data_IF_432061248921
#
_entry.id   IF_432061248921
#
_cell.length_a   1.000
_cell.length_b   1.000
_cell.length_c   1.000
_cell.angle_alpha   90.00
_cell.angle_beta   90.00
_cell.angle_gamma   90.00
#
_symmetry.space_group_name_H-M   'P 1'
#
loop_
_entity.id
_entity.type
_entity.pdbx_description
1 polymer ?
#
# COMPACT_ATOMS: atom_id res chain seq x y z
N UNK A 1 -9.11 -23.74 30.49
CA UNK A 1 -9.47 -22.37 31.50
C UNK A 1 -8.19 -21.92 32.04
N UNK A 2 -7.89 -21.31 30.70
CA UNK A 2 -6.27 -20.99 30.50
C UNK A 2 -6.88 -18.78 30.48
N UNK A 3 -7.78 -18.36 29.47
CA UNK A 3 -8.00 -17.34 29.09
C UNK A 3 -8.60 -16.23 30.15
N UNK A 4 -8.59 -16.26 31.73
CA UNK A 4 -9.12 -15.39 32.56
C UNK A 4 -8.11 -14.84 33.08
N UNK A 5 -6.71 -15.80 33.02
CA UNK A 5 -5.74 -14.36 33.61
C UNK A 5 -4.70 -13.75 32.91
N UNK A 6 -4.77 -13.75 31.42
CA UNK A 6 -4.42 -12.40 30.27
C UNK A 6 -5.05 -11.90 29.97
N UNK A 7 -6.53 -11.80 30.24
CA UNK A 7 -7.43 -10.91 30.44
C UNK A 7 -7.08 -9.38 31.59
N UNK A 8 -6.75 -9.94 32.82
CA UNK A 8 -6.29 -9.29 33.80
C UNK A 8 -5.01 -8.62 33.95
N UNK A 9 -3.88 -9.64 33.27
CA UNK A 9 -2.44 -9.07 32.65
C UNK A 9 -2.64 -7.78 32.06
N UNK A 10 -3.35 -8.45 30.70
CA UNK A 10 -3.32 -7.25 29.74
C UNK A 10 -3.99 -5.85 29.78
N UNK A 11 -5.19 -5.89 30.82
CA UNK A 11 -5.71 -4.69 31.58
C UNK A 11 -4.79 -3.76 32.49
N UNK A 12 -4.09 -4.57 33.18
CA UNK A 12 -2.95 -3.74 33.96
C UNK A 12 -1.70 -3.37 33.45
N UNK A 13 -1.20 -4.07 31.92
CA UNK A 13 -0.61 -3.37 31.14
C UNK A 13 -0.85 -2.23 30.44
N UNK A 14 -1.91 -2.04 30.05
CA UNK A 14 -2.20 -0.84 29.78
C UNK A 14 -2.55 0.31 30.84
N UNK A 15 -2.99 0.03 31.89
CA UNK A 15 -3.10 1.29 32.96
C UNK A 15 -1.72 1.33 33.16
N UNK A 16 -0.86 0.96 33.54
CA UNK A 16 0.60 1.18 33.83
C UNK A 16 1.15 1.58 32.19
N UNK A 17 1.13 1.56 31.49
CA UNK A 17 1.16 1.95 30.40
C UNK A 17 0.77 3.80 29.54
N UNK A 18 -0.21 3.81 30.19
CA UNK A 18 -0.68 5.06 30.29
C UNK A 18 -0.31 5.76 31.36
N UNK A 19 -0.14 5.03 32.23
CA UNK A 19 0.27 6.30 33.74
C UNK A 19 1.51 6.69 33.54
N UNK A 20 2.47 5.94 33.00
CA UNK A 20 3.79 6.05 32.18
C UNK A 20 3.80 6.65 31.73
N UNK A 21 3.09 6.51 29.95
CA UNK A 21 3.81 7.04 28.87
C UNK A 21 3.21 8.64 28.34
N UNK A 22 1.51 8.56 29.08
CA UNK A 22 0.41 9.51 28.48
C UNK A 22 0.55 10.95 29.71
N UNK A 23 1.00 9.97 30.92
CA UNK A 23 0.55 10.90 32.65
C UNK A 23 2.07 11.01 32.69
N UNK A 24 3.38 10.67 32.35
CA UNK A 24 4.52 11.07 32.97
C UNK A 24 4.77 10.47 34.43
N UNK A 25 3.93 9.75 34.95
CA UNK A 25 4.05 9.11 36.39
C UNK A 25 5.42 8.56 36.28
N UNK A 26 5.80 8.34 37.50
CA UNK A 26 7.11 7.93 38.16
C UNK A 26 6.93 6.24 38.57
N UNK A 27 7.88 5.53 38.03
CA UNK A 27 7.24 4.32 38.18
C UNK A 27 7.48 3.85 39.43
N UNK A 28 7.80 4.75 40.63
CA UNK A 28 7.14 4.31 42.25
C UNK A 28 5.74 4.85 42.01
N UNK A 29 5.79 5.71 41.46
CA UNK A 29 4.13 6.27 41.87
C UNK A 29 3.02 5.39 41.51
N UNK A 30 3.23 4.93 40.30
CA UNK A 30 2.40 3.66 39.53
C UNK A 30 2.21 2.12 40.13
N UNK A 31 3.51 2.19 40.83
CA UNK A 31 3.28 1.19 41.92
C UNK A 31 2.52 0.80 43.15
N UNK A 32 2.72 2.60 43.67
CA UNK A 32 1.84 2.82 44.38
C UNK A 32 0.52 2.41 44.73
N UNK A 33 0.11 3.49 43.13
CA UNK A 33 -1.77 3.22 42.57
C UNK A 33 -2.27 1.89 42.41
N UNK A 34 -1.09 1.12 41.30
CA UNK A 34 -1.37 0.23 41.08
C UNK A 34 -1.37 -1.27 42.60
N UNK A 35 -1.45 -0.97 43.31
CA UNK A 35 -0.70 -1.74 44.65
C UNK A 35 0.22 -2.72 44.66
N UNK A 36 1.25 -2.78 44.03
CA UNK A 36 2.69 -3.63 43.24
C UNK A 36 3.82 -3.04 43.32
N UNK A 37 5.13 -3.72 42.97
CA UNK A 37 6.35 -3.55 43.16
C UNK A 37 6.70 -2.94 41.83
N UNK A 38 8.09 -2.10 41.97
CA UNK A 38 8.27 -1.26 40.70
C UNK A 38 8.72 -2.13 39.71
N UNK A 39 9.18 -3.23 40.71
CA UNK A 39 9.63 -4.59 39.59
C UNK A 39 8.34 -5.28 38.44
N UNK A 40 7.12 -5.15 39.08
CA UNK A 40 6.21 -5.70 38.30
C UNK A 40 5.94 -4.74 37.25
N UNK A 41 5.57 -3.14 37.87
CA UNK A 41 5.60 -2.27 37.01
C UNK A 41 6.15 -2.62 35.31
N UNK A 42 7.53 -2.61 36.18
CA UNK A 42 8.88 -2.80 34.48
C UNK A 42 8.47 -4.12 33.86
N UNK A 43 7.51 -4.77 33.99
CA UNK A 43 7.63 -6.14 33.55
C UNK A 43 5.86 -5.83 32.91
N UNK A 44 5.16 -4.84 33.26
CA UNK A 44 3.97 -4.64 33.37
C UNK A 44 3.90 -3.98 31.53
N UNK A 45 5.24 -2.89 31.85
CA UNK A 45 5.58 -2.20 30.67
C UNK A 45 6.24 -2.97 29.42
N UNK A 46 6.90 -3.81 29.97
CA UNK A 46 7.91 -4.56 28.97
C UNK A 46 6.84 -5.28 28.45
N UNK A 47 6.20 -6.35 29.33
CA UNK A 47 4.77 -6.50 27.87
C UNK A 47 3.79 -5.63 27.38
N UNK A 48 3.79 -4.61 27.82
CA UNK A 48 2.43 -3.96 26.84
C UNK A 48 3.27 -3.88 25.57
N UNK A 49 4.74 -3.07 25.64
CA UNK A 49 5.71 -3.07 24.46
C UNK A 49 5.70 -4.45 23.54
N UNK A 50 6.23 -5.35 24.44
CA UNK A 50 5.73 -6.97 23.68
C UNK A 50 4.75 -7.30 23.27
N UNK A 51 3.54 -6.80 23.31
CA UNK A 51 2.02 -7.28 22.92
C UNK A 51 1.41 -6.23 21.98
N UNK A 52 2.39 -5.28 21.59
CA UNK A 52 1.80 -4.54 21.44
C UNK A 52 0.66 -3.08 21.72
N UNK A 53 0.71 -2.89 22.84
CA UNK A 53 -0.20 -1.92 23.64
C UNK A 53 0.38 -0.89 23.88
N UNK A 54 1.79 -0.96 23.76
CA UNK A 54 2.61 0.30 23.43
C UNK A 54 3.38 0.34 22.19
N UNK A 55 3.41 1.14 21.04
CA UNK A 55 4.68 1.59 20.11
C UNK A 55 5.30 2.39 20.12
N UNK A 56 6.35 2.32 20.31
CA UNK A 56 7.05 4.19 20.85
C UNK A 56 8.25 4.37 19.34
N UNK A 57 8.10 5.27 18.98
CA UNK A 57 8.21 5.91 17.59
C UNK A 57 9.21 7.20 18.24
N UNK A 58 10.37 7.02 18.14
CA UNK A 58 11.47 7.95 18.31
C UNK A 58 11.33 9.01 16.79
N UNK A 59 11.39 10.32 16.55
CA UNK A 59 11.52 10.77 15.83
C UNK A 59 12.73 11.88 16.05
N UNK A 60 13.81 11.23 15.18
CA UNK A 60 15.24 12.45 15.49
C UNK A 60 15.33 13.38 14.75
N UNK A 61 15.45 14.95 14.78
CA UNK A 61 15.27 15.92 13.83
C UNK A 61 16.71 15.82 13.12
N UNK A 62 17.40 15.32 13.16
CA UNK A 62 18.48 14.91 12.12
C UNK A 62 18.73 13.93 11.37
N UNK A 63 17.60 13.15 11.38
CA UNK A 63 16.99 12.11 10.92
C UNK A 63 17.72 12.48 9.04
N UNK A 64 17.61 11.77 8.29
CA UNK A 64 18.01 11.90 6.97
C UNK A 64 17.25 11.37 6.42
N UNK A 65 16.41 10.44 6.64
CA UNK A 65 14.64 10.68 6.35
C UNK A 65 13.98 11.68 6.38
N UNK A 66 13.60 12.50 7.38
CA UNK A 66 12.78 13.98 7.04
C UNK A 66 13.39 14.55 5.83
N UNK A 67 14.96 14.63 5.63
CA UNK A 67 15.43 15.48 4.98
C UNK A 67 15.27 15.10 3.75
N UNK A 68 14.82 14.10 3.49
CA UNK A 68 14.21 13.17 2.08
C UNK A 68 13.14 13.76 1.87
N UNK A 69 12.21 13.23 2.79
CA UNK A 69 10.70 13.40 2.83
C UNK A 69 10.57 15.34 2.68
N UNK A 70 10.86 16.13 3.00
CA UNK A 70 10.99 17.53 2.43
C UNK A 70 11.64 18.13 1.26
N UNK A 71 13.11 17.25 1.10
CA UNK A 71 13.08 17.16 -0.56
C UNK A 71 12.37 16.53 -1.80
N UNK A 72 11.85 15.39 -1.30
CA UNK A 72 10.43 14.78 -2.00
C UNK A 72 9.40 15.69 -2.17
N UNK A 73 8.85 16.34 -1.02
CA UNK A 73 7.94 17.17 -1.18
C UNK A 73 7.69 17.97 -2.04
N UNK A 74 9.68 19.30 -1.66
CA UNK A 74 9.58 20.49 -2.67
C UNK A 74 9.69 19.97 -4.18
N UNK A 75 10.50 19.07 -4.42
CA UNK A 75 10.89 18.53 -5.91
C UNK A 75 9.42 18.41 -6.52
N UNK A 76 8.35 17.13 -6.33
CA UNK A 76 7.74 16.13 -6.48
C UNK A 76 5.95 17.15 -6.51
N UNK A 77 5.71 17.77 -5.35
CA UNK A 77 4.49 18.02 -4.72
C UNK A 77 4.30 16.88 -3.82
N UNK A 78 4.85 15.93 -3.45
CA UNK A 78 3.96 14.94 -3.04
C UNK A 78 4.66 14.83 -1.37
N UNK A 79 3.60 14.04 -0.59
CA UNK A 79 4.01 13.87 0.85
C UNK A 79 4.60 12.62 0.84
N UNK A 80 6.05 12.24 1.16
CA UNK A 80 6.50 11.50 1.25
C UNK A 80 6.60 10.99 2.63
N UNK A 81 6.47 9.08 2.76
CA UNK A 81 7.16 8.57 3.81
C UNK A 81 7.80 7.65 3.99
N UNK A 82 9.34 8.27 4.33
CA UNK A 82 10.22 7.46 4.08
C UNK A 82 10.96 6.02 5.54
N UNK A 83 10.98 5.09 4.71
CA UNK A 83 10.83 4.27 5.44
C UNK A 83 12.37 3.58 5.85
N UNK A 84 13.48 3.74 7.31
CA UNK A 84 14.23 3.66 7.28
C UNK A 84 14.80 2.17 7.04
N UNK A 85 15.71 1.68 6.38
CA UNK A 85 16.48 0.14 5.84
C UNK A 85 17.63 0.21 5.96
N UNK A 86 18.23 -0.65 6.67
CA UNK A 86 19.50 -0.41 6.81
C UNK A 86 20.10 -0.87 5.42
N UNK A 87 21.15 -0.57 4.61
CA UNK A 87 22.04 -0.37 3.39
C UNK A 87 22.06 -2.12 2.92
N UNK A 88 22.57 -3.07 4.01
CA UNK A 88 22.89 -4.17 3.34
C UNK A 88 21.34 -5.63 3.44
N UNK A 89 20.21 -4.75 4.10
CA UNK A 89 19.29 -5.29 4.02
C UNK A 89 18.26 -6.11 2.71
N UNK A 90 17.64 -6.88 2.66
CA UNK A 90 17.98 -7.83 1.31
C UNK A 90 16.33 -7.02 0.67
N UNK A 91 16.40 -7.21 -0.48
CA UNK A 91 15.17 -6.91 -1.19
C UNK A 91 13.71 -7.14 0.07
N UNK A 92 13.75 -8.57 -0.09
CA UNK A 92 12.61 -9.28 0.48
C UNK A 92 12.21 -8.15 1.84
N UNK A 93 13.40 -7.87 2.96
CA UNK A 93 13.05 -7.21 4.09
C UNK A 93 13.18 -5.76 4.22
N UNK A 94 13.26 -5.27 2.95
CA UNK A 94 12.90 -4.15 2.74
C UNK A 94 11.77 -4.00 2.10
N UNK A 95 10.94 -4.94 1.23
CA UNK A 95 9.58 -4.97 1.10
C UNK A 95 8.69 -4.97 2.39
N UNK A 96 9.24 -5.71 3.17
CA UNK A 96 8.68 -6.19 4.47
C UNK A 96 8.67 -5.12 5.16
N UNK A 97 9.18 -3.84 5.33
CA UNK A 97 9.42 -3.00 5.95
C UNK A 97 8.54 -1.61 5.50
N UNK A 98 8.68 -1.35 4.00
CA UNK A 98 8.20 -1.14 3.14
C UNK A 98 6.55 -1.30 3.63
N UNK A 99 6.20 -2.51 3.45
CA UNK A 99 4.47 -2.70 4.01
C UNK A 99 4.14 -2.70 4.94
N UNK A 100 4.85 -2.91 6.04
CA UNK A 100 4.78 -2.59 7.50
C UNK A 100 4.26 -0.95 7.12
N UNK A 101 5.29 0.01 7.28
CA UNK A 101 4.69 1.12 7.39
C UNK A 101 4.16 1.79 6.55
N UNK A 102 3.29 1.04 4.94
CA UNK A 102 2.54 1.69 4.53
C UNK A 102 1.04 0.99 5.04
N UNK A 103 0.98 -0.30 5.70
CA UNK A 103 -0.35 -0.94 6.07
C UNK A 103 -0.60 0.07 7.82
N UNK A 104 0.25 0.65 8.33
CA UNK A 104 0.07 1.43 9.60
C UNK A 104 -0.73 3.22 8.66
N UNK A 105 -0.16 3.44 8.33
CA UNK A 105 -0.32 4.88 7.34
C UNK A 105 -1.76 4.75 6.68
N UNK A 106 -2.38 3.34 6.11
CA UNK A 106 -3.64 3.23 5.68
C UNK A 106 -4.38 3.02 7.05
N UNK A 107 -4.02 2.59 8.02
CA UNK A 107 -5.08 2.52 9.39
C UNK A 107 -4.86 4.18 9.99
N UNK A 108 -4.48 4.75 10.05
CA UNK A 108 -4.76 6.39 9.59
C UNK A 108 -5.42 7.00 9.16
N UNK A 109 -5.79 6.66 7.97
CA UNK A 109 -6.54 7.65 7.09
C UNK A 109 -7.24 6.61 6.61
N UNK A 110 -7.92 5.83 6.76
CA UNK A 110 -9.05 4.95 6.41
C UNK A 110 -9.90 5.22 7.50
N UNK A 111 -11.28 5.47 7.05
CA UNK A 111 -12.14 6.17 7.41
C UNK A 111 -13.79 5.52 7.12
N UNK A 112 -14.30 5.02 8.33
CA UNK A 112 -15.79 5.19 7.50
C UNK A 112 -16.61 5.95 6.35
N UNK A 113 -17.54 5.31 5.87
CA UNK A 113 -17.81 5.65 4.17
C UNK A 113 -17.31 5.98 3.05
N UNK A 114 -15.86 5.41 3.04
CA UNK A 114 -14.83 5.79 2.45
C UNK A 114 -15.33 4.11 1.05
N UNK A 115 -14.88 4.76 -0.26
CA UNK A 115 -14.58 3.53 -1.64
C UNK A 115 -13.37 3.85 -1.54
N UNK A 116 -12.64 2.55 -1.66
CA UNK A 116 -11.00 2.60 -1.81
C UNK A 116 -10.62 1.60 -2.47
N UNK A 117 -10.07 2.17 -3.63
CA UNK A 117 -9.63 1.72 -4.69
C UNK A 117 -8.44 0.74 -4.64
N UNK A 118 -8.45 -0.69 -4.89
CA UNK A 118 -6.71 -1.49 -4.43
C UNK A 118 -6.52 -1.94 -5.88
N UNK A 119 -5.42 -1.50 -6.35
CA UNK A 119 -4.43 -2.45 -7.48
C UNK A 119 -3.72 -3.24 -6.74
N UNK A 120 -3.95 -4.79 -7.44
CA UNK A 120 -2.96 -6.12 -6.80
C UNK A 120 -1.58 -6.02 -7.49
N UNK A 121 -0.65 -6.67 -6.75
CA UNK A 121 0.69 -6.86 -6.87
C UNK A 121 1.28 -7.06 -6.10
N UNK A 122 2.64 -7.61 -6.17
CA UNK A 122 3.57 -8.10 -4.91
C UNK A 122 3.43 -7.15 -4.14
N UNK A 123 3.66 -5.61 -4.03
CA UNK A 123 4.11 -4.80 -3.29
C UNK A 123 2.30 -4.83 -2.09
N UNK A 124 1.28 -4.67 -2.63
CA UNK A 124 0.25 -4.78 -1.90
C UNK A 124 -0.18 -5.78 -1.39
N UNK A 125 0.26 -7.27 -2.12
CA UNK A 125 0.19 -8.25 -1.12
C UNK A 125 0.99 -8.25 0.12
N UNK A 126 2.36 -7.75 -0.02
CA UNK A 126 2.84 -7.72 1.48
C UNK A 126 2.12 -6.79 2.09
N UNK A 127 1.91 -5.87 1.51
CA UNK A 127 1.16 -4.72 2.53
C UNK A 127 -0.14 -5.42 2.95
N UNK A 128 -0.69 -6.08 2.20
CA UNK A 128 -2.29 -6.51 2.82
C UNK A 128 -1.94 -7.58 3.95
N UNK A 129 -1.20 -8.46 4.23
CA UNK A 129 -0.82 -8.87 5.06
C UNK A 129 -0.06 -8.47 6.31
N UNK A 130 0.06 -7.07 6.49
CA UNK A 130 0.29 -6.03 7.72
C UNK A 130 -0.70 -5.46 7.88
N UNK A 131 -1.95 -5.39 7.89
CA UNK A 131 -2.96 -4.44 7.75
C UNK A 131 -3.29 -4.73 9.45
N UNK A 132 -3.31 -3.62 9.70
CA UNK A 132 -3.57 -3.74 11.31
C UNK A 132 -5.61 -3.79 11.46
N UNK A 133 -5.99 -4.46 12.32
CA UNK A 133 -7.26 -4.30 12.39
C UNK A 133 -8.17 -2.87 12.54
N UNK A 134 -9.16 -2.75 12.38
CA UNK A 134 -9.17 -1.26 12.90
C UNK A 134 -11.36 -1.33 12.13
N UNK A 135 -12.05 -1.27 13.04
CA UNK A 135 -13.55 -1.61 12.06
C UNK A 135 -14.09 -0.51 12.03
N UNK A 136 -14.24 -0.22 10.97
CA UNK A 136 -15.19 1.29 10.18
C UNK A 136 -16.38 0.86 9.40
N UNK A 137 -17.23 1.58 9.30
CA UNK A 137 -18.61 1.10 8.62
C UNK A 137 -18.47 1.41 7.38
N UNK A 138 -19.47 1.04 6.59
CA UNK A 138 -19.80 1.39 5.26
C UNK A 138 -18.83 1.75 3.99
N UNK A 139 -17.58 0.98 4.68
CA UNK A 139 -16.42 1.12 3.53
C UNK A 139 -16.47 -0.03 2.72
N UNK A 140 -16.09 0.50 1.15
CA UNK A 140 -15.98 -0.41 0.40
C UNK A 140 -14.82 -0.77 -0.40
N UNK A 141 -13.79 -1.24 -0.63
CA UNK A 141 -12.81 -2.20 -0.92
C UNK A 141 -12.69 -2.77 -2.99
N UNK A 142 -12.95 -1.60 -3.94
CA UNK A 142 -13.03 -1.81 -5.14
C UNK A 142 -11.49 -2.17 -5.82
N UNK A 143 -11.60 -3.32 -6.43
CA UNK A 143 -10.74 -3.59 -7.27
C UNK A 143 -10.36 -2.64 -8.42
N UNK A 144 -8.88 -2.68 -8.71
CA UNK A 144 -8.70 -1.43 -9.92
C UNK A 144 -8.76 -1.99 -11.65
N UNK A 145 -7.51 -2.76 -11.83
CA UNK A 145 -7.28 -3.84 -12.57
C UNK A 145 -7.98 -5.27 -12.24
N UNK A 146 -8.40 -5.39 -13.90
CA UNK A 146 -8.61 -7.20 -13.55
C UNK A 146 -7.47 -8.48 -13.46
N UNK A 147 -7.91 -9.49 -13.58
CA UNK A 147 -6.78 -10.24 -12.56
C UNK A 147 -7.07 -11.62 -13.54
N UNK A 148 -7.35 -11.87 -14.80
CA UNK A 148 -7.47 -12.65 -15.41
C UNK A 148 -5.88 -12.89 -16.52
N UNK A 149 -5.79 -14.17 -16.72
CA UNK A 149 -4.40 -14.29 -17.78
C UNK A 149 -4.87 -15.49 -18.19
N UNK A 150 -3.46 -15.82 -19.16
CA UNK A 150 -4.12 -17.44 -19.93
C UNK A 150 -3.09 -18.39 -19.23
N UNK A 151 -2.58 -18.26 -18.36
CA UNK A 151 -1.68 -19.66 -17.65
C UNK A 151 -2.33 -19.86 -16.27
N UNK A 152 -3.19 -18.70 -15.89
CA UNK A 152 -3.60 -19.63 -14.43
C UNK A 152 -5.32 -18.40 -14.34
N UNK A 153 -6.13 -18.62 -13.64
CA UNK A 153 -7.05 -18.09 -13.05
C UNK A 153 -6.79 -16.53 -13.21
N UNK A 154 -5.62 -16.43 -12.07
CA UNK A 154 -5.37 -14.72 -11.35
C UNK A 154 -6.44 -14.14 -10.75
N UNK A 155 -7.49 -14.79 -10.88
CA UNK A 155 -8.52 -14.59 -9.77
C UNK A 155 -8.48 -14.45 -8.12
N UNK A 156 -7.49 -15.98 -7.79
CA UNK A 156 -7.23 -15.96 -6.73
C UNK A 156 -6.45 -14.52 -5.44
N UNK A 157 -5.47 -14.54 -6.59
CA UNK A 157 -4.07 -14.24 -5.86
C UNK A 157 -5.03 -12.39 -5.25
N UNK A 158 -5.61 -11.70 -6.59
CA UNK A 158 -6.71 -10.58 -6.46
C UNK A 158 -7.44 -10.40 -5.66
N UNK A 159 -8.04 -11.32 -5.54
CA UNK A 159 -9.03 -11.78 -4.62
C UNK A 159 -8.79 -12.15 -3.09
N UNK A 160 -7.47 -12.18 -2.73
CA UNK A 160 -7.19 -12.87 -1.30
C UNK A 160 -6.99 -11.00 -0.87
N UNK A 161 -5.92 -10.59 -1.49
CA UNK A 161 -5.53 -9.35 -1.05
C UNK A 161 -7.08 -8.54 -0.95
N UNK A 162 -7.78 -8.35 -1.58
CA UNK A 162 -9.35 -7.71 -1.43
C UNK A 162 -9.58 -8.20 -0.03
N UNK A 163 -10.03 -9.37 -0.35
CA UNK A 163 -10.62 -9.94 1.17
C UNK A 163 -9.60 -9.59 2.10
N UNK A 164 -8.28 -9.29 2.85
CA UNK A 164 -8.00 -9.25 3.99
C UNK A 164 -7.91 -7.34 4.20
N UNK A 165 -8.35 -6.74 2.95
CA UNK A 165 -8.58 -5.33 3.26
C UNK A 165 -9.91 -5.36 3.84
N UNK A 166 -10.56 -6.23 3.40
CA UNK A 166 -12.28 -5.72 3.80
C UNK A 166 -11.92 -6.85 4.98
N UNK A 167 -11.47 -7.68 5.87
CA UNK A 167 -11.61 -8.55 6.69
C UNK A 167 -10.90 -7.58 8.00
N UNK A 168 -9.77 -6.79 7.68
CA UNK A 168 -8.96 -5.88 8.61
C UNK A 168 -9.96 -4.74 8.85
N UNK A 169 -10.30 -4.00 8.13
CA UNK A 169 -11.43 -3.22 8.29
C UNK A 169 -12.79 -3.35 8.38
N UNK A 170 -13.37 -4.69 8.66
CA UNK A 170 -14.47 -4.83 8.46
C UNK A 170 -15.48 -4.28 7.57
N UNK A 171 -15.06 -3.76 6.14
CA UNK A 171 -15.88 -3.24 5.01
C UNK A 171 -16.19 -4.55 3.86
N UNK A 172 -16.62 -4.28 3.00
CA UNK A 172 -17.24 -5.05 1.52
C UNK A 172 -15.66 -4.83 1.21
N UNK A 173 -15.30 -6.51 -0.17
CA UNK A 173 -15.24 -5.83 -0.90
C UNK A 173 -16.03 -6.37 -2.55
N UNK A 174 -15.67 -5.45 -3.27
CA UNK A 174 -15.79 -5.44 -4.61
C UNK A 174 -14.92 -5.59 -5.70
N UNK A 175 -14.98 -6.76 -6.04
CA UNK A 175 -14.49 -7.27 -7.32
C UNK A 175 -14.34 -7.08 -8.61
N UNK A 176 -13.24 -6.52 -9.91
CA UNK A 176 -13.76 -6.70 -11.15
C UNK A 176 -13.32 -7.78 -11.91
N UNK A 177 -14.25 -8.64 -12.58
CA UNK A 177 -14.65 -9.94 -12.52
C UNK A 177 -14.06 -9.74 -14.46
N UNK A 178 -13.00 -8.78 -15.18
CA UNK A 178 -12.24 -8.54 -16.50
C UNK A 178 -11.05 -9.22 -16.25
N UNK A 179 -10.49 -9.76 -17.47
CA UNK A 179 -9.28 -10.51 -17.31
C UNK A 179 -8.10 -8.44 -17.34
N UNK A 180 -6.74 -9.07 -17.01
CA UNK A 180 -6.06 -7.77 -16.82
C UNK A 180 -5.84 -7.13 -18.24
N UNK A 181 -5.45 -7.81 -19.17
CA UNK A 181 -6.03 -7.28 -20.39
C UNK A 181 -6.52 -8.14 -21.72
N UNK A 182 -7.58 -7.49 -22.01
CA UNK A 182 -8.41 -8.23 -23.30
C UNK A 182 -7.24 -8.42 -24.44
N UNK A 183 -7.54 -9.59 -25.56
CA UNK A 183 -6.55 -9.64 -26.82
C UNK A 183 -7.16 -8.62 -27.39
N UNK A 184 -8.62 -8.56 -28.00
CA UNK A 184 -9.07 -7.44 -28.71
C UNK A 184 -10.18 -6.07 -28.00
N UNK A 185 -8.98 -4.93 -27.87
CA UNK A 185 -9.64 -3.30 -27.82
C UNK A 185 -11.48 -3.39 -27.79
N UNK A 186 -12.10 -4.31 -28.88
CA UNK A 186 -13.28 -3.91 -29.36
C UNK A 186 -13.90 -4.53 -28.25
N UNK A 187 -13.81 -6.00 -27.77
CA UNK A 187 -13.96 -6.79 -26.81
C UNK A 187 -14.52 -5.75 -25.44
N UNK A 188 -12.71 -5.54 -25.01
CA UNK A 188 -12.94 -4.43 -23.80
C UNK A 188 -13.88 -3.43 -23.84
N UNK A 189 -14.69 -3.04 -25.09
CA UNK A 189 -15.20 -1.73 -25.63
C UNK A 189 -16.46 -2.52 -25.23
N UNK A 190 -16.68 -3.34 -26.07
CA UNK A 190 -18.25 -4.08 -25.09
C UNK A 190 -18.55 -4.42 -23.83
N UNK A 191 -17.58 -4.80 -23.15
CA UNK A 191 -17.65 -5.12 -21.76
C UNK A 191 -17.73 -4.23 -20.50
N UNK A 192 -17.35 -3.09 -21.44
CA UNK A 192 -17.27 -1.55 -20.83
C UNK A 192 -19.00 -1.26 -20.75
N UNK A 193 -19.63 -1.83 -21.25
CA UNK A 193 -20.79 -1.18 -21.92
C UNK A 193 -22.24 -2.18 -21.00
N UNK A 194 -21.71 -3.11 -20.55
CA UNK A 194 -22.39 -4.44 -19.73
C UNK A 194 -22.74 -3.58 -18.12
N UNK A 195 -23.81 -3.94 -17.53
CA UNK A 195 -24.11 -3.33 -16.50
C UNK A 195 -23.38 -3.88 -15.32
N UNK A 196 -22.82 -4.76 -14.96
CA UNK A 196 -22.23 -5.42 -14.22
C UNK A 196 -20.60 -5.04 -14.17
N UNK A 197 -20.40 -4.39 -15.15
CA UNK A 197 -19.03 -4.16 -15.07
C UNK A 197 -19.11 -2.31 -15.17
N UNK A 198 -20.32 -1.84 -15.58
CA UNK A 198 -20.45 -0.13 -15.43
C UNK A 198 -20.25 0.08 -13.95
N UNK A 199 -21.00 -1.05 -13.78
CA UNK A 199 -21.33 -0.68 -11.87
C UNK A 199 -20.11 -0.39 -11.06
N UNK A 200 -18.87 -1.64 -11.02
CA UNK A 200 -17.49 -1.77 -10.72
C UNK A 200 -16.64 -0.51 -10.99
N UNK A 201 -17.02 -0.20 -12.59
CA UNK A 201 -16.67 1.42 -12.94
C UNK A 201 -17.15 2.67 -12.25
N UNK A 202 -18.38 2.40 -12.23
CA UNK A 202 -18.96 3.94 -11.12
C UNK A 202 -18.15 3.84 -9.49
N UNK A 203 -18.13 2.67 -9.11
CA UNK A 203 -17.21 2.95 -7.29
C UNK A 203 -15.82 3.15 -7.89
N UNK A 204 -15.17 2.87 -8.99
CA UNK A 204 -13.49 3.28 -9.27
C UNK A 204 -13.71 4.82 -9.17
N UNK A 205 -14.81 5.12 -10.21
CA UNK A 205 -14.85 6.49 -10.20
C UNK A 205 -15.01 7.93 -8.94
N UNK A 206 -15.78 6.93 -7.86
CA UNK A 206 -16.29 7.48 -6.80
C UNK A 206 -15.29 7.06 -5.80
N UNK A 207 -13.68 6.42 -5.71
CA UNK A 207 -13.33 6.31 -5.35
C UNK A 207 -12.73 7.29 -4.44
N UNK A 208 -12.82 7.73 -2.81
CA UNK A 208 -11.89 8.38 -2.16
C UNK A 208 -10.24 8.47 -1.90
N UNK A 209 -9.94 7.25 -1.81
CA UNK A 209 -8.55 6.70 -1.54
C UNK A 209 -8.29 5.88 -2.76
N UNK A 210 -7.14 5.61 -3.47
CA UNK A 210 -6.42 4.89 -4.17
C UNK A 210 -5.11 4.01 -3.37
N UNK A 211 -4.85 3.20 -3.49
CA UNK A 211 -3.60 2.29 -2.86
C UNK A 211 -3.22 1.32 -4.44
N UNK A 212 -1.80 1.84 -4.65
CA UNK A 212 -1.44 1.18 -5.60
C UNK A 212 0.33 1.03 -5.27
N UNK A 213 1.06 0.42 -5.89
CA UNK A 213 2.40 0.16 -6.13
C UNK A 213 2.54 0.14 -7.60
N UNK A 214 4.11 0.68 -8.54
CA UNK A 214 4.04 0.74 -9.70
C UNK A 214 4.73 -0.23 -10.46
N UNK A 215 4.70 -0.79 -11.70
CA UNK A 215 5.54 -2.02 -11.97
C UNK A 215 6.97 -1.49 -12.96
N UNK A 216 7.51 -2.63 -12.68
CA UNK A 216 8.62 -2.45 -13.79
C UNK A 216 9.21 -3.33 -14.16
N UNK A 217 9.49 -3.42 -15.66
CA UNK A 217 10.35 -4.71 -16.35
C UNK A 217 11.59 -5.06 -15.28
N UNK A 218 12.48 -3.89 -15.35
CA UNK A 218 13.54 -4.10 -14.47
C UNK A 218 13.70 -4.05 -13.18
N UNK A 219 12.59 -4.52 -12.25
CA UNK A 219 12.19 -4.80 -11.13
C UNK A 219 12.95 -6.21 -10.63
N UNK A 220 13.98 -6.00 -9.43
CA UNK A 220 14.59 -7.11 -8.96
C UNK A 220 13.51 -8.30 -8.28
N UNK A 221 12.51 -7.20 -7.40
CA UNK A 221 11.43 -8.39 -7.24
C UNK A 221 10.09 -8.43 -8.11
N UNK A 222 9.89 -9.39 -9.41
CA UNK A 222 9.09 -9.00 -10.02
C UNK A 222 8.14 -8.77 -10.22
N UNK A 223 7.66 -7.73 -10.58
CA UNK A 223 5.92 -7.27 -10.56
C UNK A 223 5.22 -8.14 -11.44
N UNK A 224 4.17 -8.67 -10.46
CA UNK A 224 3.53 -9.56 -10.81
C UNK A 224 2.50 -9.71 -12.20
N UNK A 225 2.62 -8.24 -12.72
CA UNK A 225 1.94 -8.15 -14.47
C UNK A 225 3.40 -8.75 -15.34
N UNK A 226 4.53 -8.49 -14.97
CA UNK A 226 5.49 -8.79 -16.32
C UNK A 226 5.79 -10.50 -15.76
N UNK A 227 5.82 -10.92 -14.20
CA UNK A 227 6.19 -11.96 -13.91
C UNK A 227 5.00 -13.31 -14.16
N UNK A 228 3.83 -12.57 -13.85
CA UNK A 228 2.57 -13.89 -13.32
C UNK A 228 2.58 -14.07 -15.10
N UNK A 229 2.67 -14.18 -16.49
CA UNK A 229 1.79 -14.32 -17.65
C UNK A 229 0.74 -13.71 -18.05
N UNK A 230 0.86 -12.55 -17.10
CA UNK A 230 -0.14 -11.33 -18.35
C UNK A 230 0.25 -10.67 -19.24
N UNK A 231 1.76 -10.70 -19.69
CA UNK A 231 1.91 -10.48 -20.99
C UNK A 231 3.19 -11.56 -21.43
N UNK A 232 2.51 -11.03 -23.02
CA UNK A 232 3.88 -12.00 -24.11
C UNK A 232 4.96 -11.36 -23.94
N UNK A 233 5.94 -12.22 -25.17
CA UNK A 233 7.16 -11.59 -25.07
C UNK A 233 7.14 -10.82 -25.93
N UNK A 234 6.16 -10.86 -26.92
CA UNK A 234 6.08 -9.64 -27.70
C UNK A 234 5.29 -8.32 -27.21
N UNK A 235 4.52 -8.36 -26.21
CA UNK A 235 4.71 -7.54 -25.75
C UNK A 235 5.02 -6.70 -24.52
N UNK A 236 6.40 -7.17 -24.42
CA UNK A 236 7.09 -7.02 -23.92
C UNK A 236 7.99 -6.08 -24.83
N UNK A 237 8.51 -6.48 -25.95
CA UNK A 237 9.50 -5.94 -26.76
C UNK A 237 8.52 -4.52 -27.37
N UNK A 238 7.22 -4.95 -27.76
CA UNK A 238 6.50 -3.12 -27.83
C UNK A 238 6.43 -2.51 -26.60
N UNK A 239 6.35 -2.33 -25.44
CA UNK A 239 6.55 -1.88 -24.08
C UNK A 239 7.97 -0.97 -24.13
N UNK A 240 9.49 -1.96 -24.40
CA UNK A 240 10.23 -1.42 -24.35
C UNK A 240 10.38 0.19 -26.21
N UNK A 241 9.91 -0.69 -27.24
CA UNK A 241 10.09 -0.30 -28.75
C UNK A 241 9.40 1.51 -27.79
N UNK A 242 8.36 1.49 -26.78
CA UNK A 242 7.76 2.87 -26.76
C UNK A 242 7.99 3.16 -25.70
N UNK A 243 9.61 3.21 -24.62
CA UNK A 243 10.09 3.51 -23.96
C UNK A 243 9.23 3.79 -22.91
N UNK A 244 8.45 2.58 -22.37
CA UNK A 244 7.52 2.48 -21.47
C UNK A 244 8.18 1.84 -20.20
N UNK A 245 8.32 2.70 -18.95
CA UNK A 245 9.28 3.04 -17.98
C UNK A 245 8.29 2.47 -16.43
N UNK A 246 6.90 1.92 -17.05
CA UNK A 246 6.07 1.45 -15.92
C UNK A 246 4.38 1.37 -15.84
N UNK A 247 4.12 1.14 -15.11
CA UNK A 247 2.55 0.63 -15.22
C UNK A 247 1.93 0.84 -13.49
N UNK A 248 0.92 1.69 -13.33
CA UNK A 248 -0.05 1.92 -12.64
C UNK A 248 -1.26 1.23 -12.47
N UNK A 249 -1.43 -0.60 -11.82
CA UNK A 249 -3.35 -0.86 -12.11
C UNK A 249 -2.81 -1.89 -13.53
N UNK A 250 -2.26 -1.83 -14.33
CA UNK A 250 -1.94 -2.54 -16.17
C UNK A 250 -2.15 -1.32 -16.48
N UNK A 251 -2.31 -0.08 -16.34
CA UNK A 251 -2.10 1.28 -17.68
C UNK A 251 -0.51 1.88 -17.48
N UNK A 252 0.23 1.45 -18.32
CA UNK A 252 1.21 2.18 -18.87
C UNK A 252 1.85 3.26 -19.14
N UNK A 253 2.99 3.71 -18.62
CA UNK A 253 3.09 5.12 -19.06
C UNK A 253 4.69 5.13 -19.38
N UNK A 254 5.85 6.25 -19.75
CA UNK A 254 6.91 6.73 -20.22
C UNK A 254 6.89 7.75 -18.99
N UNK A 255 8.38 8.21 -19.23
CA UNK A 255 9.08 8.78 -18.49
C UNK A 255 9.07 9.82 -18.03
N UNK A 256 8.21 10.69 -18.74
CA UNK A 256 7.50 11.49 -19.05
C UNK A 256 6.26 12.02 -18.38
N UNK A 257 5.60 10.71 -18.01
CA UNK A 257 4.22 10.45 -17.54
C UNK A 257 3.42 10.26 -18.52
N UNK A 258 3.47 10.04 -19.85
CA UNK A 258 2.63 9.82 -20.85
C UNK A 258 2.37 8.51 -21.24
N UNK A 259 1.23 8.35 -21.33
CA UNK A 259 0.20 7.03 -21.79
C UNK A 259 -0.70 7.14 -22.80
N UNK A 260 -0.41 8.24 -24.01
CA UNK A 260 -1.08 8.55 -25.46
C UNK A 260 -0.38 7.45 -26.44
N UNK A 261 -1.59 7.10 -26.72
CA UNK A 261 -0.44 6.20 -28.24
C UNK A 261 0.63 4.98 -27.93
N UNK A 262 0.01 4.47 -26.54
CA UNK A 262 0.41 2.58 -25.87
C UNK A 262 -0.67 2.29 -26.67
N UNK A 263 -0.72 0.87 -27.25
CA UNK A 263 -1.89 0.05 -27.96
C UNK A 263 -2.05 -0.55 -26.68
N UNK A 264 -1.14 -1.06 -25.74
CA UNK A 264 -1.30 -2.03 -24.84
C UNK A 264 -2.55 -1.67 -23.41
N UNK A 265 -2.33 -0.15 -23.59
CA UNK A 265 -3.61 0.62 -23.13
C UNK A 265 -5.19 0.33 -23.38
N UNK A 266 -5.10 -0.20 -24.74
CA UNK A 266 -6.32 -0.20 -25.13
C UNK A 266 -6.42 -1.65 -24.92
N UNK A 267 -5.80 -2.55 -24.46
CA UNK A 267 -6.41 -3.64 -23.97
C UNK A 267 -6.57 -3.60 -22.40
N UNK A 268 -5.36 -2.81 -21.84
CA UNK A 268 -5.40 -2.87 -20.25
C UNK A 268 -7.04 -3.04 -19.73
N UNK A 269 -7.34 -3.24 -18.70
CA UNK A 269 -8.18 -2.75 -17.75
C UNK A 269 -8.21 -2.08 -16.49
N UNK A 270 -7.05 -1.54 -15.92
CA UNK A 270 -7.25 -0.58 -15.09
C UNK A 270 -7.89 0.79 -15.44
N UNK A 271 -7.94 1.55 -14.43
CA UNK A 271 -8.66 2.96 -14.47
C UNK A 271 -7.98 3.95 -15.64
N UNK A 272 -8.05 4.71 -15.95
CA UNK A 272 -7.41 6.16 -16.62
C UNK A 272 -6.93 6.78 -15.65
N UNK A 273 -5.76 7.26 -15.87
CA UNK A 273 -5.15 8.60 -15.04
C UNK A 273 -6.00 9.33 -15.06
N UNK A 274 -6.90 9.29 -16.23
CA UNK A 274 -7.70 11.27 -15.80
C UNK A 274 -8.33 10.80 -14.53
N UNK A 275 -9.33 9.61 -14.22
CA UNK A 275 -9.79 8.91 -13.21
C UNK A 275 -8.80 8.87 -11.81
N UNK A 276 -7.96 8.52 -11.99
CA UNK A 276 -6.73 8.46 -10.76
C UNK A 276 -6.42 9.48 -10.20
N UNK A 277 -6.22 10.87 -11.31
CA UNK A 277 -6.14 11.89 -11.07
C UNK A 277 -7.50 12.98 -9.62
N UNK A 278 -8.54 12.38 -10.45
CA UNK A 278 -9.58 13.29 -9.29
C UNK A 278 -9.68 12.66 -7.74
N UNK A 279 -8.77 11.44 -7.56
CA UNK A 279 -8.93 11.02 -6.59
C UNK A 279 -8.30 11.73 -5.06
N UNK A 280 -8.81 12.47 -4.34
CA UNK A 280 -7.69 13.28 -3.18
C UNK A 280 -6.44 12.69 -2.68
N UNK A 281 -6.47 11.29 -2.14
CA UNK A 281 -5.55 10.44 -1.82
C UNK A 281 -5.21 9.22 -3.13
N UNK A 282 -3.88 9.53 -2.67
CA UNK A 282 -3.73 8.41 -3.72
C UNK A 282 -2.08 8.09 -3.33
N UNK A 283 -1.95 6.79 -2.52
CA UNK A 283 -1.12 6.05 -2.13
C UNK A 283 -0.26 5.10 -2.74
N UNK A 284 0.95 5.61 -2.81
CA UNK A 284 1.97 5.25 -3.91
C UNK A 284 2.87 3.99 -3.16
N UNK A 285 2.99 2.69 -3.05
CA UNK A 285 3.92 2.08 -2.14
C UNK A 285 5.16 1.59 -3.24
N UNK A 286 6.12 1.99 -2.70
CA UNK A 286 7.51 1.98 -3.82
C UNK A 286 8.37 1.08 -2.82
N UNK A 287 8.66 -0.20 -3.33
CA UNK A 287 10.21 -0.70 -2.45
C UNK A 287 11.33 -1.02 -3.85
N UNK A 288 12.66 -0.38 -3.55
CA UNK A 288 13.83 -1.03 -4.28
C UNK A 288 14.03 0.39 -5.25
N UNK A 289 15.05 0.25 -4.98
CA UNK A 289 16.51 1.50 -6.29
C UNK A 289 15.52 1.08 -7.78
N UNK A 290 15.21 -0.57 -7.84
CA UNK A 290 15.14 -1.02 -9.47
C UNK A 290 13.43 -0.65 -9.98
N UNK A 291 12.75 0.35 -8.96
CA UNK A 291 11.87 0.79 -8.99
C UNK A 291 11.81 2.27 -9.83
N UNK A 292 12.38 2.83 -9.40
CA UNK A 292 12.82 4.61 -9.60
C UNK A 292 12.55 5.54 -11.47
N UNK A 293 12.79 4.57 -11.90
CA UNK A 293 11.88 5.18 -13.31
C UNK A 293 10.61 5.10 -12.98
N UNK A 294 10.04 3.89 -13.04
CA UNK A 294 8.83 3.53 -13.06
C UNK A 294 8.18 4.88 -11.75
N UNK A 295 8.81 5.25 -10.83
CA UNK A 295 7.85 6.10 -9.52
C UNK A 295 8.24 7.49 -10.40
N UNK A 296 9.34 7.48 -11.14
CA UNK A 296 9.58 9.15 -11.56
C UNK A 296 8.41 9.15 -12.96
N UNK A 297 8.14 8.21 -13.24
CA UNK A 297 6.77 8.29 -14.61
C UNK A 297 5.67 8.19 -13.92
N UNK A 298 5.58 7.42 -12.37
CA UNK A 298 4.04 7.67 -11.68
C UNK A 298 3.75 9.22 -11.48
N UNK A 299 5.11 10.01 -11.01
CA UNK A 299 4.51 11.24 -10.29
C UNK A 299 4.81 11.98 -11.66
N UNK A 300 5.63 12.04 -12.47
CA UNK A 300 5.65 12.69 -14.00
C UNK A 300 3.71 12.75 -14.52
N UNK A 301 3.56 11.97 -14.24
CA UNK A 301 2.05 11.59 -14.81
C UNK A 301 0.54 11.92 -13.43
N UNK A 302 1.15 12.09 -12.43
CA UNK A 302 0.66 13.01 -10.88
C UNK A 302 -0.63 12.03 -10.39
N UNK A 303 -0.08 10.51 -10.36
CA UNK A 303 -0.52 9.39 -9.80
C UNK A 303 -0.33 9.33 -8.33
N UNK A 304 0.31 10.38 -7.96
CA UNK A 304 0.56 10.13 -6.59
C UNK A 304 0.28 11.32 -5.41
N UNK A 305 0.01 11.28 -4.71
CA UNK A 305 -0.26 12.44 -3.67
C UNK A 305 0.76 12.03 -2.56
N UNK A 306 0.70 10.64 -1.94
CA UNK A 306 1.59 10.07 -0.94
C UNK A 306 2.37 8.99 -1.42
N UNK A 307 3.44 8.97 -1.39
CA UNK A 307 4.44 8.09 -1.40
C UNK A 307 5.26 7.09 -0.05
N UNK A 308 4.67 5.92 -0.22
CA UNK A 308 5.73 5.26 1.20
C UNK A 308 6.92 4.22 0.48
N UNK A 309 7.99 4.83 0.95
CA UNK A 309 9.24 4.10 -0.28
C UNK A 309 10.51 4.01 0.86
N UNK A 310 11.23 3.15 0.40
CA UNK A 310 12.61 3.19 1.65
C UNK A 310 13.64 3.87 1.70
N UNK A 311 13.93 4.16 2.28
CA UNK A 311 15.85 5.17 2.24
C UNK A 311 16.53 5.26 1.23
N UNK A 312 17.28 4.34 0.61
CA UNK A 312 17.58 4.16 -0.26
C UNK A 312 17.06 4.38 -1.66
N UNK A 313 15.96 4.35 -1.80
CA UNK A 313 14.91 4.46 -3.10
C UNK A 313 14.57 6.09 -2.88
N UNK A 314 14.41 6.77 -1.70
CA UNK A 314 14.27 8.21 -1.74
C UNK A 314 15.35 8.71 -2.04
N UNK A 315 16.38 8.51 -1.49
CA UNK A 315 17.81 9.13 -1.63
C UNK A 315 18.29 9.15 -3.57
N UNK A 316 17.98 7.76 -3.90
CA UNK A 316 17.97 8.23 -5.46
C UNK A 316 16.97 9.23 -6.13
N UNK A 317 15.55 9.40 -5.34
CA UNK A 317 14.78 9.67 -5.88
C UNK A 317 14.92 11.32 -5.90
N UNK A 318 15.68 11.66 -4.58
CA UNK A 318 16.33 13.22 -5.02
C UNK A 318 17.31 13.81 -5.68
N UNK A 319 18.43 12.84 -6.45
CA UNK A 319 19.51 12.52 -6.96
C UNK A 319 19.30 13.28 -8.84
#
# INVERSE_FOLDING_TARGET
MEDIDDSGLTQRALTAAHLYYVQERTMEAIAAELATSRSTVSRLLAHARATGIVDIRVRSPFDAPQRLEESIARRFGVVAHVVPVADDASEVDRLERVAVAAAHLLGEIIHSDMTIGVAWGATTAAMSRRLVPKSVRGTTFVQLNGSGNTKTTGLLYASEILSRFAAAYGGSAQQFPVPAFFDDPATKRAMWRERSTRRILALQEAMDLVVFSTGSADSRVPSHVYSGGYLEPRDLERLEAQSVVGDVATVFYRADGSSDGIPLNDRATGPRFDVLRRVERRVCVVSGVSKLASLRGALAARLATEIVVDEATARALTE
#
